data_IF_202545000118
#
_entry.id   IF_202545000118
#
_cell.length_a   1.000
_cell.length_b   1.000
_cell.length_c   1.000
_cell.angle_alpha   90.00
_cell.angle_beta   90.00
_cell.angle_gamma   90.00
#
_symmetry.space_group_name_H-M   'P 1'
#
loop_
_entity.id
_entity.type
_entity.pdbx_description
1 polymer ?
#
# COMPACT_ATOMS: atom_id res chain seq x y z
N UNK A 1 -8.21 16.50 1.13
CA UNK A 1 -7.81 14.98 0.85
C UNK A 1 -7.52 14.89 -0.52
N UNK A 2 -6.58 14.04 -1.52
CA UNK A 2 -6.07 14.46 -2.55
C UNK A 2 -7.08 13.05 -3.35
N UNK A 3 -7.55 13.50 -4.63
CA UNK A 3 -8.35 12.48 -5.04
C UNK A 3 -7.10 11.20 -5.96
N UNK A 4 -7.49 10.52 -6.06
CA UNK A 4 -6.54 9.75 -6.90
C UNK A 4 -7.69 8.19 -7.77
N UNK A 5 -7.20 8.31 -9.51
CA UNK A 5 -8.61 7.24 -9.92
C UNK A 5 -7.28 6.22 -9.97
N UNK A 6 -8.66 4.86 -10.06
CA UNK A 6 -7.92 3.54 -9.78
C UNK A 6 -7.03 4.02 -11.26
N UNK A 7 -7.58 4.58 -12.49
CA UNK A 7 -6.66 4.34 -14.13
C UNK A 7 -5.17 5.02 -13.56
N UNK A 8 -5.08 5.44 -12.64
CA UNK A 8 -3.68 6.27 -12.12
C UNK A 8 -2.76 5.11 -11.56
N UNK A 9 -3.14 3.70 -11.14
CA UNK A 9 -2.57 3.25 -10.56
C UNK A 9 -2.00 1.76 -11.52
N UNK A 10 -0.63 1.23 -11.08
CA UNK A 10 -0.23 0.21 -11.57
C UNK A 10 -0.20 -0.74 -10.58
N UNK A 11 -0.26 -1.98 -10.66
CA UNK A 11 0.18 -2.99 -10.00
C UNK A 11 1.10 -3.45 -10.16
N UNK A 12 2.20 -4.16 -9.33
CA UNK A 12 3.57 -4.75 -9.72
C UNK A 12 3.68 -5.31 -11.13
N UNK A 13 3.08 -6.46 -11.00
CA UNK A 13 3.48 -7.22 -12.57
C UNK A 13 2.89 -6.36 -13.69
N UNK A 14 2.01 -5.24 -13.88
CA UNK A 14 1.58 -4.27 -14.88
C UNK A 14 3.34 -3.71 -15.46
N UNK A 15 4.50 -3.27 -14.28
CA UNK A 15 5.52 -2.62 -14.20
C UNK A 15 6.69 -3.00 -15.40
N UNK A 16 6.11 -4.38 -16.26
CA UNK A 16 6.77 -4.59 -17.39
C UNK A 16 8.40 -5.65 -17.08
N UNK A 17 8.65 -5.80 -15.85
CA UNK A 17 9.97 -6.22 -15.28
C UNK A 17 9.62 -7.92 -15.79
N UNK A 18 8.95 -8.57 -16.35
CA UNK A 18 8.94 -9.69 -16.88
C UNK A 18 8.46 -11.09 -16.18
N UNK A 19 9.61 -11.80 -16.19
CA UNK A 19 8.79 -13.46 -15.21
C UNK A 19 8.93 -13.33 -13.56
N UNK A 20 10.36 -12.41 -13.91
CA UNK A 20 10.27 -12.13 -12.55
C UNK A 20 9.96 -11.45 -11.49
N UNK A 21 8.95 -10.55 -12.06
CA UNK A 21 7.99 -9.78 -11.35
C UNK A 21 6.43 -11.02 -10.84
N UNK A 22 5.99 -11.94 -10.83
CA UNK A 22 5.38 -13.12 -10.46
C UNK A 22 5.78 -13.22 -9.37
N UNK A 23 7.13 -13.83 -9.11
CA UNK A 23 7.62 -14.41 -7.83
C UNK A 23 7.66 -13.55 -6.89
N UNK A 24 8.17 -11.84 -7.32
CA UNK A 24 8.40 -10.81 -6.08
C UNK A 24 6.72 -10.24 -5.59
N UNK A 25 5.44 -10.48 -7.08
CA UNK A 25 4.13 -10.12 -6.37
C UNK A 25 3.63 -11.03 -5.26
N UNK A 26 4.00 -12.77 -5.71
CA UNK A 26 3.66 -13.64 -4.77
C UNK A 26 4.04 -13.60 -3.72
N UNK A 27 5.59 -13.14 -3.50
CA UNK A 27 6.47 -13.06 -2.08
C UNK A 27 5.88 -11.22 -1.61
N UNK A 28 5.72 -10.81 -1.92
CA UNK A 28 4.97 -9.37 -1.62
C UNK A 28 3.61 -9.48 -0.81
N UNK A 29 2.58 -10.91 -1.78
CA UNK A 29 1.70 -10.35 -1.73
C UNK A 29 1.15 -11.53 0.04
N UNK A 30 1.96 -12.52 -0.13
CA UNK A 30 2.28 -13.83 0.95
C UNK A 30 2.49 -12.66 2.25
N UNK A 31 3.48 -11.71 2.39
CA UNK A 31 3.88 -10.57 3.35
C UNK A 31 3.02 -9.57 3.84
N UNK A 32 1.97 -9.12 2.55
CA UNK A 32 1.34 -8.24 3.18
C UNK A 32 0.29 -8.76 3.75
N UNK A 33 -0.44 -10.22 3.98
CA UNK A 33 -1.11 -11.12 4.44
C UNK A 33 -1.08 -10.97 5.76
N UNK A 34 0.28 -11.03 6.17
CA UNK A 34 1.30 -11.37 7.60
C UNK A 34 0.81 -9.27 8.49
N UNK A 35 0.95 -8.56 7.42
CA UNK A 35 0.92 -7.19 8.15
C UNK A 35 -0.36 -6.91 7.96
N UNK A 36 -1.21 -7.00 7.14
CA UNK A 36 -3.33 -7.08 7.45
C UNK A 36 -3.25 -7.44 8.54
N UNK A 37 -2.99 -8.46 9.77
CA UNK A 37 -3.24 -8.65 10.67
C UNK A 37 -4.03 -7.23 11.68
N UNK A 38 -2.38 -7.17 11.58
CA UNK A 38 -2.62 -5.16 12.30
C UNK A 38 -3.30 -4.49 11.63
N UNK A 39 -3.24 -4.45 10.21
CA UNK A 39 -3.75 -2.91 9.94
C UNK A 39 -5.36 -3.01 9.47
N UNK A 40 -5.78 -4.05 9.47
CA UNK A 40 -7.21 -4.22 9.04
C UNK A 40 -8.11 -3.39 10.38
N UNK A 41 -7.33 -3.18 11.81
CA UNK A 41 -8.12 -2.67 12.84
C UNK A 41 -8.12 -1.54 12.98
N UNK A 42 -7.30 -0.85 11.97
CA UNK A 42 -7.35 0.47 11.84
C UNK A 42 -8.40 1.41 10.79
N UNK A 43 -9.36 1.96 11.50
CA UNK A 43 -10.43 2.91 10.63
C UNK A 43 -9.60 4.17 10.56
N UNK A 44 -10.58 4.91 9.45
CA UNK A 44 -10.45 6.37 8.29
C UNK A 44 -9.60 6.98 9.13
N UNK A 45 -10.02 7.19 10.59
CA UNK A 45 -9.26 8.48 11.63
C UNK A 45 -7.94 8.06 12.22
N UNK A 46 -7.62 6.74 12.18
CA UNK A 46 -6.63 6.24 12.39
C UNK A 46 -5.47 6.16 11.53
N UNK A 47 -6.02 5.82 10.35
CA UNK A 47 -5.46 5.68 9.04
C UNK A 47 -4.54 7.14 8.55
N UNK A 48 -5.77 8.46 9.32
CA UNK A 48 -5.15 9.94 8.49
C UNK A 48 -3.64 9.92 9.42
N UNK A 49 -3.74 9.62 10.99
CA UNK A 49 -2.88 9.59 12.18
C UNK A 49 -1.65 9.28 11.58
N UNK A 50 -1.76 7.86 11.10
CA UNK A 50 -0.90 6.68 10.58
C UNK A 50 -0.08 7.51 9.23
N UNK A 51 -0.64 8.09 8.60
CA UNK A 51 -0.21 8.44 7.14
C UNK A 51 1.13 9.86 7.44
N UNK A 52 0.51 10.53 8.42
CA UNK A 52 1.33 11.67 9.19
C UNK A 52 2.43 11.19 9.56
N UNK A 53 2.18 10.29 10.27
CA UNK A 53 3.88 9.56 11.00
C UNK A 53 4.55 9.04 10.15
N UNK A 54 4.44 8.08 9.18
CA UNK A 54 5.05 7.61 8.20
C UNK A 54 5.36 8.29 7.06
N UNK A 55 5.00 9.96 7.19
CA UNK A 55 5.23 10.92 5.86
C UNK A 55 4.54 10.98 4.89
N UNK A 56 3.46 10.40 4.93
CA UNK A 56 2.71 9.91 3.92
C UNK A 56 1.70 10.55 3.95
N UNK A 57 0.08 10.64 3.11
CA UNK A 57 -0.97 11.45 2.84
C UNK A 57 -1.90 10.01 2.56
N UNK A 58 -3.37 10.45 3.70
CA UNK A 58 -4.37 9.58 3.55
C UNK A 58 -5.27 10.46 2.04
N UNK A 59 -5.58 9.55 1.18
CA UNK A 59 -6.12 9.82 0.02
C UNK A 59 -7.54 9.21 -0.18
N UNK A 60 -7.82 10.10 -1.13
CA UNK A 60 -9.48 9.76 -1.94
C UNK A 60 -9.10 8.67 -2.94
N UNK A 61 -9.19 7.53 -2.87
CA UNK A 61 -9.00 6.56 -3.59
C UNK A 61 -9.62 4.97 -3.21
N UNK A 62 -10.73 4.68 -4.18
CA UNK A 62 -11.52 3.81 -4.57
C UNK A 62 -11.68 2.94 -5.32
N UNK A 63 -10.99 1.72 -5.06
CA UNK A 63 -10.84 0.87 -6.33
C UNK A 63 -11.89 -0.23 -6.10
N UNK A 64 -13.01 -0.67 -5.05
CA UNK A 64 -13.92 -0.84 -5.30
C UNK A 64 -14.88 -0.66 -4.03
N UNK A 65 -16.23 -0.77 -3.79
CA UNK A 65 -16.92 -0.71 -2.27
C UNK A 65 -16.37 -1.36 -1.25
N UNK A 66 -15.53 -2.47 -1.21
CA UNK A 66 -14.70 -2.81 -0.35
C UNK A 66 -13.50 -2.12 0.43
N UNK A 67 -13.37 -0.46 -0.48
CA UNK A 67 -12.38 0.18 0.35
C UNK A 67 -12.69 0.57 1.42
N UNK A 68 -11.77 0.68 2.50
CA UNK A 68 -11.60 1.04 3.99
C UNK A 68 -10.80 2.50 3.75
N UNK A 69 -9.65 2.51 3.27
CA UNK A 69 -8.43 3.58 3.65
C UNK A 69 -7.55 3.69 2.38
N UNK A 70 -6.88 4.50 2.21
CA UNK A 70 -5.97 4.39 1.05
C UNK A 70 -4.58 5.66 1.46
N UNK A 71 -3.64 4.89 1.70
CA UNK A 71 -2.40 6.12 2.11
C UNK A 71 -1.74 5.30 0.87
N UNK A 72 -0.95 7.10 0.71
CA UNK A 72 -0.13 7.38 -0.55
C UNK A 72 1.19 7.60 0.16
N UNK A 73 2.30 6.88 0.12
CA UNK A 73 3.66 7.39 0.22
C UNK A 73 4.50 8.11 -0.82
N UNK A 74 5.53 8.30 -0.62
CA UNK A 74 6.82 9.21 -1.64
C UNK A 74 7.89 8.56 -1.56
N UNK A 75 8.74 7.93 -1.08
CA UNK A 75 10.10 7.65 -0.27
C UNK A 75 10.74 8.50 -1.23
N UNK A 76 10.82 8.30 -2.69
CA UNK A 76 11.63 8.97 -3.81
C UNK A 76 11.17 10.14 -4.84
N UNK A 77 11.57 10.54 -4.93
CA UNK A 77 10.82 11.40 -6.24
C UNK A 77 10.12 10.46 -7.34
N UNK A 78 9.33 10.77 -7.69
CA UNK A 78 8.39 9.78 -8.42
C UNK A 78 8.04 8.14 -8.51
N UNK A 79 8.57 8.00 -7.04
CA UNK A 79 8.21 7.07 -6.73
C UNK A 79 6.94 6.80 -5.92
N UNK A 80 5.90 6.70 -6.43
CA UNK A 80 4.73 6.71 -5.87
C UNK A 80 4.20 5.51 -4.82
N UNK A 81 3.54 5.09 -4.30
CA UNK A 81 3.37 3.80 -3.38
C UNK A 81 1.89 3.78 -2.73
N UNK A 82 0.56 3.42 -3.19
CA UNK A 82 -0.64 3.39 -2.43
C UNK A 82 -0.50 2.04 -1.72
N UNK A 83 -0.69 1.72 -0.66
CA UNK A 83 -0.94 0.73 0.68
C UNK A 83 -2.65 1.11 0.91
N UNK A 84 -3.94 0.01 0.42
CA UNK A 84 -5.12 0.18 0.54
C UNK A 84 -5.57 -0.88 1.31
N UNK A 85 -6.57 -0.82 2.04
CA UNK A 85 -7.16 -1.69 3.11
C UNK A 85 -8.66 -1.94 2.05
N UNK A 86 -8.85 -3.73 1.67
CA UNK A 86 -9.96 -3.83 1.31
C UNK A 86 -10.78 -4.97 2.48
N UNK A 87 -11.47 -4.24 2.72
CA UNK A 87 -12.54 -5.08 3.71
C UNK A 87 -13.39 -5.59 2.65
N UNK A 88 -13.03 -7.57 2.50
CA UNK A 88 -14.51 -8.59 1.99
C UNK A 88 -14.95 -9.20 3.06
N UNK A 89 -14.79 -9.08 4.13
CA UNK A 89 -15.22 -9.73 5.16
C UNK A 89 -17.24 -9.50 5.45
N UNK A 90 -17.78 -10.40 5.41
CA UNK A 90 -17.42 -11.95 5.31
C UNK A 90 -17.16 -13.46 4.57
N UNK A 91 -17.38 -12.54 3.10
CA UNK A 91 -17.24 -13.46 1.91
C UNK A 91 -15.80 -14.44 1.69
N UNK A 92 -14.72 -12.77 1.80
CA UNK A 92 -13.34 -13.27 1.62
C UNK A 92 -12.37 -12.75 2.89
N UNK A 93 -11.46 -13.11 3.14
CA UNK A 93 -10.00 -12.35 3.77
C UNK A 93 -10.01 -10.98 3.61
N UNK A 94 -9.90 -9.87 4.73
CA UNK A 94 -9.23 -8.29 4.46
C UNK A 94 -8.04 -8.54 3.69
N UNK A 95 -7.38 -7.74 3.18
CA UNK A 95 -6.47 -7.40 2.21
C UNK A 95 -5.22 -5.78 2.11
N UNK A 96 -4.80 -5.72 2.63
CA UNK A 96 -4.10 -4.30 2.24
C UNK A 96 -2.94 -4.77 1.05
N UNK A 97 -3.43 -4.14 -0.33
CA UNK A 97 -2.87 -4.48 -1.51
C UNK A 97 -1.82 -2.99 -1.52
N UNK A 98 -0.70 -3.36 -2.45
CA UNK A 98 -0.31 -2.18 -2.59
C UNK A 98 -0.11 -2.26 -4.65
N UNK A 99 -0.14 -0.96 -4.67
CA UNK A 99 -0.17 -0.25 -5.69
C UNK A 99 1.11 0.84 -6.37
N UNK A 100 1.40 1.49 -7.62
CA UNK A 100 2.60 2.02 -7.83
C UNK A 100 2.07 3.21 -8.40
N UNK A 101 2.58 4.65 -8.68
CA UNK A 101 1.91 5.60 -9.17
C UNK A 101 2.24 4.72 -10.92
N UNK A 102 1.29 6.07 -12.32
CA UNK A 102 2.18 5.51 -13.21
C UNK A 102 3.17 6.13 -13.92
N UNK A 103 4.00 6.87 -13.12
CA UNK A 103 4.92 7.42 -13.16
C UNK A 103 5.89 6.80 -12.52
N UNK A 104 5.98 5.77 -11.71
CA UNK A 104 6.50 5.10 -11.01
C UNK A 104 7.53 3.97 -11.68
N UNK A 105 7.38 3.66 -13.20
CA UNK A 105 8.16 3.02 -14.20
C UNK A 105 9.10 3.87 -14.70
N UNK A 106 9.04 5.20 -14.50
CA UNK A 106 10.07 5.74 -15.70
C UNK A 106 11.14 6.25 -14.57
N UNK A 107 10.86 6.15 -13.57
CA UNK A 107 12.27 6.67 -12.69
C UNK A 107 13.58 5.00 -13.01
N UNK A 108 13.05 4.10 -13.62
CA UNK A 108 13.80 2.64 -14.17
C UNK A 108 14.82 2.04 -12.89
N UNK A 109 13.75 1.87 -11.58
CA UNK A 109 14.17 1.59 -11.01
C UNK A 109 14.08 -0.17 -10.50
N UNK A 110 15.00 -0.73 -10.42
CA UNK A 110 15.10 -2.60 -10.70
C UNK A 110 13.79 -3.15 -9.48
N UNK A 111 13.08 -4.22 -10.33
CA UNK A 111 12.01 -4.46 -9.44
C UNK A 111 12.54 -5.20 -8.10
N UNK A 112 13.76 -5.50 -7.89
CA UNK A 112 14.35 -5.77 -6.88
C UNK A 112 13.93 -4.88 -5.06
N UNK A 113 14.28 -3.66 -5.67
CA UNK A 113 14.74 -2.37 -5.14
C UNK A 113 13.14 -2.03 -5.00
N UNK A 114 12.59 -1.85 -5.72
CA UNK A 114 11.18 -1.21 -5.65
C UNK A 114 10.33 -2.61 -5.00
N UNK A 115 10.26 -3.59 -4.65
CA UNK A 115 10.19 -4.67 -3.40
C UNK A 115 10.10 -4.18 -2.20
N UNK A 116 12.07 -3.87 -2.43
CA UNK A 116 12.15 -3.36 -0.75
C UNK A 116 11.78 -1.94 -0.31
N UNK A 117 11.69 -1.07 -1.50
CA UNK A 117 10.72 0.15 -0.87
C UNK A 117 9.45 -0.35 -0.36
N UNK A 118 8.72 -0.47 -1.23
CA UNK A 118 7.59 -1.46 -0.59
C UNK A 118 7.27 -2.14 0.58
N UNK A 119 8.38 -3.13 1.19
CA UNK A 119 8.40 -3.72 2.22
C UNK A 119 8.69 -2.70 3.44
N UNK A 120 9.89 -1.75 2.73
CA UNK A 120 10.03 -0.76 4.19
C UNK A 120 8.82 0.45 4.16
N UNK A 121 8.27 0.58 3.46
CA UNK A 121 7.14 1.52 3.75
C UNK A 121 6.28 0.66 4.32
N UNK A 122 5.72 -0.80 4.19
CA UNK A 122 4.69 -1.34 4.89
C UNK A 122 5.32 -1.69 6.06
N UNK A 123 6.12 -1.86 6.52
CA UNK A 123 7.08 -2.39 7.65
C UNK A 123 6.88 -0.78 8.59
N UNK A 124 6.89 0.22 8.05
CA UNK A 124 6.80 1.68 8.54
C UNK A 124 5.12 2.08 9.07
N UNK A 125 4.53 1.49 8.64
CA UNK A 125 2.56 1.51 8.72
C UNK A 125 2.28 0.91 9.55
N UNK A 126 3.05 -0.28 9.65
CA UNK A 126 2.52 -1.60 10.79
C UNK A 126 2.93 -0.91 12.45
N UNK A 127 4.39 -0.09 12.30
CA UNK A 127 4.63 -0.01 13.46
C UNK A 127 4.13 0.88 13.62
N UNK A 128 3.86 2.07 12.88
CA UNK A 128 2.89 3.78 13.38
C UNK A 128 1.58 2.85 13.49
N UNK A 129 0.82 1.93 12.84
CA UNK A 129 -0.31 1.53 13.58
C UNK A 129 -0.38 0.89 14.83
N UNK A 130 0.63 0.03 15.41
CA UNK A 130 0.91 -0.63 16.49
C UNK A 130 1.12 0.26 17.34
N UNK A 131 1.98 1.78 17.51
CA UNK A 131 1.58 2.94 17.73
C UNK A 131 0.84 3.31 17.95
N UNK A 132 -0.30 3.67 17.43
CA UNK A 132 -1.49 4.00 17.27
C UNK A 132 -2.60 3.33 18.38
N UNK A 133 -2.66 2.14 17.90
CA UNK A 133 -3.71 1.39 18.77
C UNK A 133 -3.03 1.19 19.75
N UNK A 134 -2.19 0.91 20.72
CA UNK A 134 -1.38 0.92 21.97
C UNK A 134 -1.51 2.04 22.72
N UNK A 135 -2.19 2.88 22.14
CA UNK A 135 -2.29 4.36 22.88
C UNK A 135 -3.83 4.62 23.25
N UNK A 136 -4.75 3.43 22.60
CA UNK A 136 -6.20 3.24 23.02
C UNK A 136 -6.44 2.78 24.05
#
# INVERSE_FOLDING_TARGET
MKKVERSELLALKEMGYGQSCYAIDSLHKREMAVRTKDLRLVDEATAEKIAMLVGGELVDLTIDSATVWAIMMQPLDNLIIYYILQNYSPEFEDEVIALYGKETPSIGIPIDDLYDFTRLCANALVRAARSCLSRV
#
